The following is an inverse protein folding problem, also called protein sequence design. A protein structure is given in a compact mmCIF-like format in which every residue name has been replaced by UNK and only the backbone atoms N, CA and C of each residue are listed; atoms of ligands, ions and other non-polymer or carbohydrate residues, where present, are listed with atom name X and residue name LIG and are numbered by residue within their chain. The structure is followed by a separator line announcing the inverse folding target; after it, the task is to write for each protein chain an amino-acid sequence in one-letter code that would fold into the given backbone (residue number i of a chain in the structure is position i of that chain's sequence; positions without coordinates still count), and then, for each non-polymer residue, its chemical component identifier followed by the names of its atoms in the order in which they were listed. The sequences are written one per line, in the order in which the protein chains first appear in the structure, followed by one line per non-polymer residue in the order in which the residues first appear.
data_IF_794186711453
#
_entry.id   IF_794186711453
#
_cell.length_a   1.000
_cell.length_b   1.000
_cell.length_c   1.000
_cell.angle_alpha   90.00
_cell.angle_beta   90.00
_cell.angle_gamma   90.00
#
_symmetry.space_group_name_H-M   'P 1'
#
loop_
_entity.id
_entity.type
_entity.pdbx_description
1 polymer ?
#
# COMPACT_ATOMS: atom_id res chain seq x y z
N UNK A 1 -11.53 -50.65 44.11
CA UNK A 1 -11.01 -49.86 43.20
C UNK A 1 -11.57 -49.46 41.18
N UNK A 2 -11.66 -50.87 41.35
CA UNK A 2 -12.43 -50.58 39.52
C UNK A 2 -13.06 -49.19 38.65
N UNK A 3 -14.28 -49.14 40.04
CA UNK A 3 -15.57 -48.49 39.38
C UNK A 3 -14.90 -46.97 39.48
N UNK A 4 -14.34 -46.16 40.32
CA UNK A 4 -13.34 -45.22 39.74
C UNK A 4 -12.40 -45.22 38.82
N UNK A 5 -11.93 -45.77 38.54
CA UNK A 5 -11.21 -45.80 37.31
C UNK A 5 -11.92 -45.30 36.14
N UNK A 6 -13.05 -46.39 36.31
CA UNK A 6 -14.00 -46.31 34.90
C UNK A 6 -14.36 -44.88 34.56
N UNK A 7 -14.79 -43.97 35.93
CA UNK A 7 -15.90 -43.12 35.82
C UNK A 7 -14.52 -42.17 35.19
N UNK A 8 -13.47 -42.07 36.09
CA UNK A 8 -11.98 -40.85 34.86
C UNK A 8 -12.00 -41.12 33.79
N UNK A 9 -12.04 -42.50 33.49
CA UNK A 9 -11.60 -42.58 32.01
C UNK A 9 -12.93 -42.23 31.03
N UNK A 10 -14.06 -42.12 31.17
CA UNK A 10 -15.03 -41.59 31.00
C UNK A 10 -15.38 -40.46 30.82
N UNK A 11 -15.00 -39.38 31.91
CA UNK A 11 -14.99 -38.04 31.91
C UNK A 11 -13.51 -37.92 31.36
N UNK A 12 -12.52 -38.44 30.70
CA UNK A 12 -11.87 -37.92 30.34
C UNK A 12 -11.97 -37.83 28.24
N UNK A 13 -12.48 -39.27 28.10
CA UNK A 13 -13.17 -38.62 26.67
C UNK A 13 -14.43 -37.85 26.59
N UNK A 14 -15.01 -38.03 27.30
CA UNK A 14 -16.24 -36.74 27.09
C UNK A 14 -15.45 -35.15 27.14
N UNK A 15 -14.25 -34.42 27.72
CA UNK A 15 -13.52 -33.02 27.76
C UNK A 15 -12.62 -33.39 26.98
N UNK A 16 -12.36 -34.36 26.05
CA UNK A 16 -11.46 -34.49 24.38
C UNK A 16 -12.92 -33.83 23.46
N UNK A 17 -13.66 -34.66 23.70
CA UNK A 17 -14.88 -33.80 22.59
C UNK A 17 -15.34 -32.51 22.59
N UNK A 18 -14.77 -31.99 23.37
CA UNK A 18 -15.26 -30.08 23.56
C UNK A 18 -14.07 -29.53 23.17
N UNK A 19 -12.84 -29.94 22.28
CA UNK A 19 -11.81 -29.08 21.87
C UNK A 19 -11.41 -29.24 20.40
N UNK A 20 -12.46 -29.39 19.75
CA UNK A 20 -12.39 -29.85 18.45
C UNK A 20 -13.11 -29.26 17.56
N UNK A 21 -14.32 -27.68 18.15
CA UNK A 21 -14.78 -26.71 17.47
C UNK A 21 -14.02 -25.48 17.67
N UNK A 22 -12.85 -25.40 16.89
CA UNK A 22 -12.53 -23.63 16.50
C UNK A 22 -13.71 -23.43 15.30
N UNK A 23 -14.57 -22.62 15.73
CA UNK A 23 -15.66 -22.21 15.33
C UNK A 23 -14.90 -21.22 14.05
N UNK A 24 -14.82 -21.36 12.45
CA UNK A 24 -14.90 -20.68 11.61
C UNK A 24 -15.81 -19.57 11.49
N UNK A 25 -15.46 -18.89 12.46
CA UNK A 25 -16.51 -17.59 12.08
C UNK A 25 -16.40 -17.48 10.55
N UNK A 26 -17.97 -18.17 10.06
CA UNK A 26 -17.57 -17.74 8.23
C UNK A 26 -18.02 -15.75 8.65
N UNK A 27 -16.55 -15.14 8.03
CA UNK A 27 -16.80 -13.79 7.81
C UNK A 27 -17.76 -13.74 6.58
N UNK A 28 -19.30 -12.83 6.45
CA UNK A 28 -20.11 -12.62 5.94
C UNK A 28 -19.09 -12.35 4.49
N UNK A 29 -19.62 -13.05 3.02
CA UNK A 29 -19.20 -12.05 1.76
C UNK A 29 -19.13 -10.68 1.41
N UNK A 30 -17.75 -10.19 1.41
CA UNK A 30 -17.79 -9.12 1.13
C UNK A 30 -18.21 -8.55 -0.02
N UNK A 31 -18.95 -7.13 0.48
CA UNK A 31 -19.46 -6.62 -0.87
C UNK A 31 -18.86 -5.03 -0.77
N UNK A 32 -18.44 -4.95 -1.70
CA UNK A 32 -17.94 -3.13 -2.52
C UNK A 32 -19.05 -1.98 -2.92
N UNK A 33 -18.58 -1.01 -2.35
CA UNK A 33 -19.28 0.09 -2.56
C UNK A 33 -19.17 -0.01 -4.29
N UNK A 34 -19.49 0.27 -5.19
CA UNK A 34 -20.31 0.64 -6.48
C UNK A 34 -18.97 1.41 -7.07
N UNK A 35 -18.79 3.07 -6.57
CA UNK A 35 -18.06 4.11 -6.75
C UNK A 35 -17.08 4.40 -5.76
N UNK A 36 -15.82 4.69 -6.11
CA UNK A 36 -14.39 4.89 -5.75
C UNK A 36 -14.60 6.25 -4.69
N UNK A 37 -14.60 6.65 -3.60
CA UNK A 37 -14.61 7.35 -2.71
C UNK A 37 -13.59 8.62 -3.36
N UNK A 38 -12.37 8.21 -3.29
CA UNK A 38 -11.40 9.06 -4.33
C UNK A 38 -10.35 8.72 -5.01
N UNK A 39 -10.11 9.08 -5.99
CA UNK A 39 -9.21 8.68 -6.96
C UNK A 39 -8.17 10.02 -7.49
N UNK A 40 -6.76 8.89 -7.57
CA UNK A 40 -5.89 10.21 -8.03
C UNK A 40 -5.00 9.24 -9.29
N UNK A 41 -5.13 10.05 -10.42
CA UNK A 41 -4.64 8.77 -11.68
C UNK A 41 -2.74 9.02 -11.24
N UNK A 42 -2.32 8.47 -12.06
CA UNK A 42 -0.81 8.92 -12.27
C UNK A 42 -0.18 10.17 -12.95
N UNK A 43 -0.96 10.44 -14.23
CA UNK A 43 -0.87 11.45 -14.76
C UNK A 43 -0.76 12.99 -14.13
N UNK A 44 -1.62 13.02 -13.26
CA UNK A 44 -1.47 13.91 -12.09
C UNK A 44 -0.40 14.05 -11.24
N UNK A 45 0.60 13.01 -10.95
CA UNK A 45 1.83 12.44 -9.70
C UNK A 45 2.72 13.04 -10.43
N UNK A 46 4.00 13.22 -10.02
CA UNK A 46 5.17 13.93 -10.71
C UNK A 46 6.41 12.88 -9.60
N UNK A 47 6.71 12.12 -9.38
CA UNK A 47 7.68 11.58 -8.80
C UNK A 47 9.08 12.19 -9.01
N UNK A 48 9.78 12.18 -7.80
CA UNK A 48 11.19 13.12 -7.72
C UNK A 48 12.33 12.45 -7.03
N UNK A 49 13.23 12.49 -7.23
CA UNK A 49 14.59 11.42 -6.89
C UNK A 49 15.87 12.65 -6.52
N UNK A 50 16.44 12.96 -5.84
CA UNK A 50 17.66 13.66 -5.07
C UNK A 50 19.19 12.71 -5.55
N UNK A 51 19.25 12.95 -6.63
CA UNK A 51 20.65 12.64 -7.57
C UNK A 51 22.09 12.23 -6.81
N UNK A 52 22.66 11.71 -7.25
CA UNK A 52 24.09 10.90 -6.65
C UNK A 52 25.47 12.52 -6.73
N UNK A 53 24.64 13.22 -8.07
CA UNK A 53 25.51 15.03 -8.46
C UNK A 53 24.72 15.99 -7.67
N UNK A 54 23.85 15.68 -6.70
CA UNK A 54 23.19 17.02 -6.04
C UNK A 54 22.58 17.71 -7.05
N UNK A 55 21.55 16.68 -8.16
CA UNK A 55 20.52 17.71 -8.56
C UNK A 55 18.92 16.93 -8.34
N UNK A 56 18.23 16.90 -8.62
CA UNK A 56 16.75 16.61 -8.10
C UNK A 56 16.43 16.32 -10.07
N UNK A 57 15.89 15.29 -9.81
CA UNK A 57 15.50 14.60 -11.24
C UNK A 57 13.91 14.25 -11.02
N UNK A 58 12.89 14.01 -12.04
CA UNK A 58 11.73 13.81 -12.29
C UNK A 58 11.01 12.95 -13.54
N UNK A 59 9.87 11.97 -13.06
CA UNK A 59 9.08 11.33 -13.82
C UNK A 59 8.02 11.39 -13.33
N UNK A 60 7.06 11.70 -14.57
CA UNK A 60 5.53 11.05 -14.34
C UNK A 60 5.37 10.00 -13.79
N UNK A 61 4.65 10.21 -13.03
CA UNK A 61 3.74 8.74 -12.04
C UNK A 61 4.65 8.03 -11.51
N UNK A 62 6.48 7.95 -11.39
CA UNK A 62 7.49 7.49 -11.46
C UNK A 62 8.08 8.22 -10.29
N UNK A 63 8.85 7.47 -9.91
CA UNK A 63 10.24 8.13 -8.52
C UNK A 63 11.47 7.76 -9.14
N UNK A 64 11.76 8.55 -10.22
CA UNK A 64 13.10 8.32 -11.09
C UNK A 64 14.57 7.14 -10.20
N UNK A 65 15.28 6.26 -11.02
CA UNK A 65 15.70 5.91 -10.17
C UNK A 65 17.03 6.55 -10.39
N UNK A 66 17.60 6.42 -8.55
CA UNK A 66 18.98 7.38 -8.26
C UNK A 66 19.69 7.09 -8.61
N UNK A 67 20.39 8.29 -9.84
CA UNK A 67 21.94 8.31 -10.24
C UNK A 67 22.18 9.62 -11.04
N UNK A 68 23.22 9.47 -11.71
CA UNK A 68 23.82 10.70 -12.28
C UNK A 68 23.50 11.68 -13.24
N UNK A 69 23.85 12.96 -13.63
CA UNK A 69 23.14 13.32 -15.30
C UNK A 69 23.73 13.22 -15.96
N UNK A 70 24.73 12.19 -16.06
CA UNK A 70 25.65 11.83 -17.11
C UNK A 70 24.61 10.58 -17.56
N UNK A 71 24.07 9.54 -16.73
CA UNK A 71 23.08 8.85 -16.98
C UNK A 71 21.72 8.87 -17.18
N UNK A 72 21.41 9.81 -16.52
CA UNK A 72 19.95 10.34 -16.74
C UNK A 72 19.76 11.10 -17.82
N UNK A 73 20.10 11.07 -19.04
CA UNK A 73 20.04 11.17 -20.45
C UNK A 73 19.38 10.41 -20.96
N UNK A 74 19.95 9.21 -20.91
CA UNK A 74 19.80 8.02 -21.25
C UNK A 74 18.75 6.86 -20.25
N UNK A 75 18.41 7.45 -20.04
CA UNK A 75 16.96 6.79 -18.47
C UNK A 75 15.74 6.00 -19.10
N UNK A 76 15.54 6.76 -20.38
CA UNK A 76 14.08 6.41 -21.44
C UNK A 76 14.38 5.29 -22.16
N UNK A 77 16.18 4.82 -22.27
CA UNK A 77 16.28 3.72 -23.48
C UNK A 77 16.76 2.63 -22.28
N UNK A 78 16.53 2.09 -20.89
CA UNK A 78 16.58 1.70 -20.36
C UNK A 78 14.89 1.24 -19.68
N UNK A 79 14.60 0.03 -20.13
CA UNK A 79 12.93 -0.12 -19.55
C UNK A 79 12.97 -0.43 -18.16
N UNK A 80 14.27 -0.78 -17.71
CA UNK A 80 14.29 -1.44 -16.29
C UNK A 80 14.04 0.45 -15.49
N UNK A 81 14.67 1.01 -16.35
CA UNK A 81 15.36 2.56 -15.32
C UNK A 81 13.62 3.67 -15.81
N UNK A 82 13.11 3.55 -16.69
CA UNK A 82 11.42 4.15 -16.98
C UNK A 82 10.50 3.54 -16.29
N UNK A 83 10.61 2.70 -15.30
CA UNK A 83 9.23 2.42 -14.27
C UNK A 83 10.17 3.05 -13.30
N UNK A 84 11.13 3.51 -12.80
CA UNK A 84 11.74 3.60 -11.61
C UNK A 84 11.60 3.19 -10.45
N UNK A 85 12.60 3.72 -9.26
CA UNK A 85 12.32 2.97 -7.96
C UNK A 85 10.71 2.72 -7.20
N UNK A 86 10.18 3.57 -8.02
CA UNK A 86 8.68 3.07 -7.67
C UNK A 86 7.46 3.82 -8.63
N UNK A 87 6.51 3.50 -8.80
CA UNK A 87 5.21 3.75 -9.71
C UNK A 87 3.93 3.58 -9.57
N UNK A 88 3.48 4.90 -9.82
CA UNK A 88 1.74 4.76 -9.69
C UNK A 88 1.33 4.91 -10.98
N UNK A 89 0.43 4.05 -11.44
CA UNK A 89 -0.54 4.58 -12.54
C UNK A 89 -2.13 4.49 -11.97
N UNK A 90 -2.36 4.69 -10.67
CA UNK A 90 -3.43 5.50 -10.10
C UNK A 90 -3.12 4.82 -8.20
N UNK A 91 -3.63 5.86 -7.31
CA UNK A 91 -4.36 5.69 -6.31
C UNK A 91 -5.92 5.66 -6.16
N UNK A 92 -6.78 4.73 -5.44
CA UNK A 92 -7.86 4.75 -5.42
C UNK A 92 -8.23 4.06 -3.78
N UNK A 93 -9.24 4.81 -3.34
CA UNK A 93 -10.07 4.64 -1.95
C UNK A 93 -11.60 4.04 -2.15
N UNK A 94 -12.12 3.09 -1.42
CA UNK A 94 -13.18 2.90 -1.60
C UNK A 94 -14.00 2.04 -0.55
N UNK A 95 -14.78 1.05 -0.16
CA UNK A 95 -15.12 0.68 0.63
C UNK A 95 -15.49 -0.82 0.57
N UNK A 96 -15.41 -1.81 1.65
CA UNK A 96 -15.72 -3.10 1.81
C UNK A 96 -16.23 -3.13 2.93
N UNK A 97 -17.49 -3.75 2.96
CA UNK A 97 -18.51 -4.42 3.68
C UNK A 97 -18.45 -5.61 3.80
N UNK A 98 -18.30 -6.14 5.30
CA UNK A 98 -18.25 -7.47 5.90
C UNK A 98 -19.60 -7.82 6.46
N UNK A 99 -20.46 -7.82 6.21
CA UNK A 99 -21.81 -7.80 7.14
C UNK A 99 -21.90 -6.54 7.43
N UNK A 100 -22.07 -5.92 8.55
CA UNK A 100 -22.60 -4.52 9.18
C UNK A 100 -20.95 -3.65 9.47
N UNK A 101 -20.27 -4.24 9.38
CA UNK A 101 -18.55 -3.59 9.54
C UNK A 101 -18.26 -3.11 7.98
N UNK A 102 -17.57 -2.18 8.23
CA UNK A 102 -17.18 -1.16 6.49
C UNK A 102 -16.20 -0.93 7.00
N UNK A 103 -15.36 -0.84 5.62
CA UNK A 103 -13.81 -1.10 6.13
C UNK A 103 -13.34 -0.18 4.91
N UNK A 104 -12.29 0.41 5.30
CA UNK A 104 -11.47 1.81 3.85
C UNK A 104 -10.48 0.71 3.60
N UNK A 105 -10.37 0.62 1.85
CA UNK A 105 -9.55 -0.34 1.02
C UNK A 105 -8.57 1.16 0.46
N UNK A 106 -7.75 1.26 0.10
CA UNK A 106 -6.62 2.35 -0.52
C UNK A 106 -5.96 1.29 -1.55
N UNK A 107 -5.76 1.17 -2.76
CA UNK A 107 -5.14 0.54 -3.50
C UNK A 107 -3.81 1.29 -4.03
N UNK A 108 -3.03 1.06 -4.39
CA UNK A 108 -1.68 1.99 -5.35
C UNK A 108 -1.66 0.86 -6.22
N UNK A 109 -2.38 1.21 -7.98
CA UNK A 109 -2.07 0.51 -9.02
C UNK A 109 -0.67 0.96 -9.74
N UNK A 110 0.06 -0.30 -9.77
CA UNK A 110 1.62 0.40 -10.37
C UNK A 110 1.69 -0.96 -11.50
N UNK A 111 3.46 -0.64 -11.86
CA UNK A 111 3.76 -2.02 -12.87
C UNK A 111 5.39 -1.93 -12.37
N UNK A 112 5.17 -3.43 -12.34
CA UNK A 112 6.18 -4.38 -12.36
C UNK A 112 6.53 -4.57 -13.75
N UNK A 113 8.20 -4.94 -13.36
CA UNK A 113 8.79 -5.28 -15.01
C UNK A 113 9.59 -5.98 -15.12
N UNK A 114 10.07 -7.14 -15.46
CA UNK A 114 11.08 -7.94 -15.78
C UNK A 114 11.41 -8.56 -16.92
N UNK A 115 12.63 -8.68 -17.35
CA UNK A 115 13.60 -9.46 -18.40
C UNK A 115 13.20 -10.98 -18.77
N UNK A 116 12.11 -11.26 -19.67
CA UNK A 116 12.15 -12.67 -20.32
C UNK A 116 13.41 -13.73 -20.24
N UNK A 117 14.55 -12.89 -20.42
CA UNK A 117 15.46 -13.43 -20.47
C UNK A 117 16.45 -12.80 -19.40
N UNK A 118 16.48 -12.80 -18.16
CA UNK A 118 17.00 -11.96 -16.75
C UNK A 118 18.72 -12.17 -17.62
N UNK A 119 19.51 -13.20 -17.88
CA UNK A 119 21.05 -13.04 -18.00
C UNK A 119 21.04 -12.36 -19.53
N UNK A 120 20.69 -11.88 -20.27
CA UNK A 120 20.74 -11.36 -21.70
C UNK A 120 19.89 -9.91 -21.94
N UNK A 121 19.21 -9.84 -20.57
CA UNK A 121 18.52 -8.48 -20.71
C UNK A 121 17.76 -8.06 -21.49
N UNK A 122 16.76 -9.37 -22.15
CA UNK A 122 15.97 -9.40 -23.89
C UNK A 122 14.64 -9.54 -23.04
N UNK A 123 13.81 -8.77 -24.28
CA UNK A 123 12.39 -9.33 -23.77
C UNK A 123 11.90 -8.81 -22.76
N UNK A 124 11.77 -7.38 -22.40
CA UNK A 124 11.56 -7.07 -20.92
C UNK A 124 9.69 -6.85 -21.51
N UNK A 125 8.84 -7.30 -20.32
CA UNK A 125 7.95 -7.68 -20.00
C UNK A 125 7.40 -6.40 -18.61
N UNK A 126 6.11 -5.96 -19.13
CA UNK A 126 5.33 -5.01 -17.85
C UNK A 126 4.41 -6.10 -17.76
N UNK A 127 4.03 -5.92 -16.09
CA UNK A 127 2.58 -6.18 -15.71
C UNK A 127 1.91 -5.27 -14.67
N UNK A 128 0.83 -5.56 -14.41
CA UNK A 128 0.15 -4.89 -13.46
C UNK A 128 0.14 -4.94 -12.37
N UNK A 129 0.25 -4.10 -11.25
CA UNK A 129 0.23 -5.08 -10.07
C UNK A 129 -0.54 -4.02 -9.44
N UNK A 130 -1.19 -4.50 -8.19
CA UNK A 130 -2.74 -3.53 -7.44
C UNK A 130 -1.48 -4.30 -5.76
N UNK A 131 -1.13 -3.11 -5.16
CA UNK A 131 -1.04 -3.34 -3.34
C UNK A 131 -2.64 -2.64 -2.89
N UNK A 132 -2.99 -3.67 -2.15
CA UNK A 132 -4.33 -3.24 -1.28
C UNK A 132 -3.78 -2.94 -0.09
N UNK A 133 -4.72 -2.23 0.75
CA UNK A 133 -4.37 -1.65 2.00
C UNK A 133 -6.15 -1.32 2.90
N UNK A 134 -5.73 -2.46 3.58
CA UNK A 134 -7.30 -2.26 4.37
C UNK A 134 -7.07 -1.38 5.77
N UNK A 135 -8.35 -0.86 6.26
CA UNK A 135 -8.07 -0.02 7.19
C UNK A 135 -9.16 0.58 8.18
N UNK A 136 -9.78 0.32 9.12
CA UNK A 136 -10.97 0.81 9.91
C UNK A 136 -10.93 2.25 9.84
N UNK A 137 -12.59 2.82 9.84
CA UNK A 137 -12.75 4.08 9.64
C UNK A 137 -11.66 4.87 11.21
N UNK A 138 -11.52 4.36 12.25
CA UNK A 138 -10.72 5.06 13.17
C UNK A 138 -9.61 5.18 12.85
N UNK A 139 -8.62 4.96 12.01
CA UNK A 139 -7.34 4.79 11.22
C UNK A 139 -7.57 5.86 10.06
N UNK A 140 -8.63 6.22 9.68
CA UNK A 140 -8.56 6.92 8.49
C UNK A 140 -8.57 8.18 9.14
N UNK A 141 -9.64 8.63 10.02
CA UNK A 141 -9.78 9.65 10.85
C UNK A 141 -8.78 10.74 11.38
N UNK A 142 -7.80 9.59 11.38
CA UNK A 142 -6.12 10.12 12.16
C UNK A 142 -6.00 11.10 11.43
N UNK A 143 -6.14 10.70 9.81
CA UNK A 143 -5.02 11.87 8.69
C UNK A 143 -5.53 13.24 8.39
N UNK A 144 -7.12 13.55 8.73
CA UNK A 144 -7.93 13.97 8.50
C UNK A 144 -7.91 14.92 9.53
N UNK A 145 -7.28 14.75 11.30
CA UNK A 145 -7.65 15.12 12.61
C UNK A 145 -6.65 16.24 12.18
N UNK A 146 -5.31 16.66 11.42
CA UNK A 146 -4.65 17.32 11.12
C UNK A 146 -3.98 18.15 10.35
N UNK A 147 -5.05 18.11 9.14
CA UNK A 147 -5.40 19.06 8.16
C UNK A 147 -4.38 20.66 8.00
N UNK A 148 -3.53 20.46 9.00
CA UNK A 148 -2.09 21.59 9.04
C UNK A 148 -1.43 21.31 7.78
N UNK A 149 -1.04 22.47 7.72
CA UNK A 149 0.15 22.74 6.86
C UNK A 149 1.48 22.48 7.27
N UNK A 150 2.53 21.66 6.62
CA UNK A 150 3.75 20.89 7.27
C UNK A 150 3.88 19.73 7.31
N UNK A 151 5.12 18.86 7.57
CA UNK A 151 5.45 17.27 7.65
C UNK A 151 4.71 16.13 8.73
N UNK A 152 4.00 15.74 8.12
CA UNK A 152 3.73 14.20 8.58
C UNK A 152 3.94 13.02 8.64
N UNK A 153 3.85 12.01 9.22
CA UNK A 153 3.98 11.13 9.52
C UNK A 153 3.37 10.17 9.94
N UNK A 154 2.03 9.48 9.07
CA UNK A 154 1.11 8.67 9.78
C UNK A 154 1.24 7.45 9.91
N UNK A 155 1.86 6.54 11.06
CA UNK A 155 1.26 5.19 10.87
C UNK A 155 0.22 4.44 11.24
N UNK A 156 -0.61 3.94 10.45
CA UNK A 156 -1.99 3.30 10.52
C UNK A 156 -2.12 1.96 10.27
N UNK A 157 -2.92 0.99 11.70
CA UNK A 157 -3.14 -0.12 11.75
C UNK A 157 -3.87 -0.59 10.38
N UNK A 158 -3.10 -1.15 9.90
CA UNK A 158 -3.75 -2.04 8.63
C UNK A 158 -4.92 -3.66 9.51
N UNK A 159 -5.90 -3.57 8.94
CA UNK A 159 -6.59 -5.00 9.50
C UNK A 159 -6.24 -6.39 8.14
N UNK A 160 -5.75 -5.76 6.88
CA UNK A 160 -5.08 -6.39 5.67
C UNK A 160 -4.54 -5.88 5.01
N UNK A 161 -3.31 -6.16 4.67
CA UNK A 161 -2.78 -5.76 3.39
C UNK A 161 -2.53 -7.07 2.12
N UNK A 162 -2.12 -6.92 1.04
CA UNK A 162 -1.74 -7.66 0.05
C UNK A 162 -2.00 -7.07 -1.51
N UNK A 163 -1.26 -8.22 -2.33
CA UNK A 163 -0.68 -7.85 -4.01
C UNK A 163 -1.74 -8.95 -4.67
N UNK A 164 -2.36 -7.70 -5.38
CA UNK A 164 -3.12 -8.55 -6.70
C UNK A 164 -2.20 -8.25 -7.98
N UNK A 165 -2.02 -9.41 -8.84
CA UNK A 165 -0.81 -9.46 -9.90
C UNK A 165 -2.08 -9.98 -11.00
N UNK A 166 -1.39 -9.93 -12.55
CA UNK A 166 -1.94 -10.60 -13.86
C UNK A 166 -3.11 -10.90 -14.13
N UNK A 167 -4.12 -8.73 -13.33
CA UNK A 167 -5.25 -8.50 -13.40
C UNK A 167 -5.21 -7.44 -14.63
N UNK A 168 -6.23 -7.09 -15.85
CA UNK A 168 -6.15 -6.27 -16.39
C UNK A 168 -7.07 -4.77 -15.23
N UNK A 169 -6.17 -3.63 -15.82
CA UNK A 169 -6.30 -2.16 -14.95
C UNK A 169 -7.40 -1.70 -15.73
N UNK A 170 -8.26 -2.38 -16.96
CA UNK A 170 -9.31 -1.55 -17.07
C UNK A 170 -10.47 -1.77 -17.14
N UNK A 171 -10.75 -2.36 -16.37
CA UNK A 171 -12.28 -2.48 -15.50
C UNK A 171 -11.85 -2.81 -14.06
N UNK A 172 -12.82 -1.86 -13.50
CA UNK A 172 -12.46 -1.90 -11.70
C UNK A 172 -13.03 -2.55 -11.42
N UNK A 173 -14.19 -3.49 -11.36
CA UNK A 173 -14.76 -4.69 -10.76
C UNK A 173 -13.98 -5.76 -11.04
N UNK A 174 -12.98 -6.10 -12.15
CA UNK A 174 -12.31 -7.51 -12.15
C UNK A 174 -11.11 -7.18 -10.64
N UNK A 175 -10.61 -6.03 -11.03
CA UNK A 175 -9.69 -6.03 -9.60
C UNK A 175 -9.83 -6.07 -8.16
N UNK A 176 -11.28 -4.88 -8.13
CA UNK A 176 -12.27 -5.33 -6.74
C UNK A 176 -12.64 -6.79 -6.54
N UNK A 177 -13.02 -7.13 -7.12
CA UNK A 177 -13.34 -8.82 -7.22
C UNK A 177 -12.28 -9.44 -6.40
N UNK A 178 -10.96 -9.56 -7.22
CA UNK A 178 -10.00 -10.05 -6.81
C UNK A 178 -9.08 -9.78 -5.07
N UNK A 179 -9.26 -8.23 -4.98
CA UNK A 179 -8.94 -7.85 -3.78
C UNK A 179 -10.37 -8.34 -2.79
N UNK A 180 -11.70 -8.77 -2.94
CA UNK A 180 -12.69 -9.17 -2.30
C UNK A 180 -12.39 -10.73 -1.57
N UNK A 181 -11.93 -11.57 -2.98
CA UNK A 181 -11.54 -13.08 -2.56
C UNK A 181 -10.03 -13.12 -1.96
N UNK A 182 -9.34 -11.88 -2.24
CA UNK A 182 -8.15 -12.91 -1.10
C UNK A 182 -8.12 -11.53 0.33
N UNK A 183 -8.88 -10.33 0.55
CA UNK A 183 -8.83 -9.52 1.47
C UNK A 183 -9.49 -10.09 3.16
N UNK A 184 -8.55 -10.54 3.85
CA UNK A 184 -9.79 -10.77 5.25
C UNK A 184 -8.99 -10.15 6.68
N UNK A 185 -10.09 -9.25 6.77
CA UNK A 185 -9.50 -8.21 8.06
C UNK A 185 -8.99 -9.09 9.28
N UNK A 186 -8.59 -8.40 9.97
CA UNK A 186 -7.96 -9.32 11.19
C UNK A 186 -7.22 -8.28 12.24
N UNK A 187 -7.86 -8.06 14.01
CA UNK A 187 -7.94 -7.49 14.28
C UNK A 187 -6.14 -7.11 14.88
N UNK A 188 -5.54 -8.20 15.02
CA UNK A 188 -4.03 -8.03 15.28
C UNK A 188 -3.07 -8.71 13.92
N UNK A 189 -3.04 -7.57 12.78
CA UNK A 189 -2.44 -7.67 12.02
C UNK A 189 -1.12 -6.97 11.75
N UNK A 190 -0.04 -7.70 11.75
CA UNK A 190 1.13 -6.83 11.85
C UNK A 190 1.59 -5.76 11.45
N UNK A 191 1.39 -5.77 10.27
CA UNK A 191 1.28 -4.54 9.62
C UNK A 191 1.00 -2.97 9.40
N UNK A 192 1.66 -1.93 9.31
CA UNK A 192 0.83 -0.52 9.28
C UNK A 192 1.14 0.02 7.46
N UNK A 193 0.04 0.69 7.30
CA UNK A 193 0.52 1.88 6.32
C UNK A 193 1.23 3.07 7.21
N UNK A 194 2.04 3.29 5.93
CA UNK A 194 3.03 4.38 6.71
C UNK A 194 2.61 5.46 5.22
N UNK A 195 2.53 6.75 5.47
CA UNK A 195 1.47 7.93 4.83
C UNK A 195 2.26 9.10 5.73
N UNK A 196 3.56 9.26 4.56
CA UNK A 196 4.68 10.72 5.21
C UNK A 196 3.76 11.37 4.00
N UNK A 197 3.46 12.55 4.41
CA UNK A 197 3.37 14.04 3.33
C UNK A 197 3.74 15.41 4.24
N UNK A 198 3.95 16.00 3.19
CA UNK A 198 4.50 17.64 3.02
C UNK A 198 3.65 18.59 2.40
N UNK A 199 2.74 19.36 3.25
CA UNK A 199 1.71 20.17 2.58
C UNK A 199 1.94 21.76 2.86
N UNK A 200 2.82 21.88 1.77
CA UNK A 200 2.92 23.60 1.49
C UNK A 200 1.79 24.60 0.98
N UNK A 201 1.32 24.70 1.41
CA UNK A 201 -0.50 25.62 1.36
C UNK A 201 0.49 26.27 0.00
N UNK A 202 1.02 27.40 0.50
CA UNK A 202 2.17 28.49 -0.01
C UNK A 202 2.40 28.35 -1.39
N UNK A 203 3.63 27.14 -1.62
CA UNK A 203 3.43 26.42 -2.86
C UNK A 203 2.90 25.38 -3.65
N UNK A 204 1.61 26.06 -3.11
CA UNK A 204 0.62 24.99 -3.65
C UNK A 204 0.64 23.32 -4.14
N UNK A 205 1.52 22.69 -3.32
CA UNK A 205 2.46 21.51 -3.57
C UNK A 205 2.12 20.75 -2.50
N UNK A 206 1.93 19.80 -2.46
CA UNK A 206 2.09 18.41 -1.80
C UNK A 206 2.73 17.23 -2.21
N UNK A 207 3.40 17.09 -0.72
CA UNK A 207 4.52 15.90 -1.25
C UNK A 207 3.71 14.61 -0.54
N UNK A 208 4.07 13.46 -1.45
CA UNK A 208 3.62 12.20 -0.13
C UNK A 208 4.55 10.83 -0.70
N UNK A 209 3.80 9.71 0.34
CA UNK A 209 5.00 8.44 0.24
C UNK A 209 3.72 7.64 0.80
N UNK A 210 3.72 6.55 0.07
CA UNK A 210 2.58 5.11 0.86
C UNK A 210 3.77 3.96 0.47
N UNK A 211 3.35 3.44 2.00
CA UNK A 211 4.15 2.14 1.60
C UNK A 211 3.72 1.83 2.73
N UNK A 212 3.63 -0.03 3.13
CA UNK A 212 3.72 -0.81 3.96
C UNK A 212 4.88 -1.36 4.85
N UNK A 213 5.30 -1.33 5.94
CA UNK A 213 5.88 -2.17 7.03
C UNK A 213 5.49 -2.66 8.50
N UNK A 214 6.04 -3.36 8.25
CA UNK A 214 5.98 -4.79 9.47
C UNK A 214 6.14 -3.98 11.08
N UNK A 215 5.28 -4.17 12.06
CA UNK A 215 5.11 -3.25 13.37
C UNK A 215 6.82 -4.04 13.96
N UNK A 216 6.86 -5.08 13.86
CA UNK A 216 8.05 -5.68 14.54
C UNK A 216 9.25 -5.94 13.60
N UNK A 217 9.51 -6.01 12.32
CA UNK A 217 10.70 -6.14 11.69
C UNK A 217 11.09 -4.99 10.59
N UNK A 218 12.00 -5.03 10.19
CA UNK A 218 12.50 -3.62 9.30
C UNK A 218 12.32 -4.56 7.63
N UNK A 219 10.75 -4.86 7.42
CA UNK A 219 10.35 -5.66 6.22
C UNK A 219 9.55 -4.16 5.90
N UNK A 220 9.65 -3.55 4.22
CA UNK A 220 8.37 -2.48 3.51
C UNK A 220 8.00 -3.19 2.62
N UNK A 221 7.15 -3.00 2.06
CA UNK A 221 5.95 -3.44 1.39
C UNK A 221 5.55 -2.46 0.42
N UNK A 222 4.78 -2.71 -0.76
CA UNK A 222 4.41 -1.86 -1.59
C UNK A 222 5.02 -0.38 -2.24
N UNK A 223 6.33 -0.80 -2.42
CA UNK A 223 7.36 -0.09 -2.98
C UNK A 223 8.00 -0.92 -4.04
N UNK A 224 8.36 -0.54 -5.19
CA UNK A 224 9.09 -1.50 -6.15
C UNK A 224 10.54 -1.88 -5.59
N UNK A 225 11.37 -0.77 -5.29
CA UNK A 225 12.69 -0.91 -4.63
C UNK A 225 12.81 -0.19 -3.57
N UNK A 226 13.17 -1.24 -2.26
CA UNK A 226 13.71 -0.89 -1.17
C UNK A 226 15.33 0.21 -1.12
N UNK A 227 15.09 0.97 -1.30
CA UNK A 227 16.42 2.45 -1.36
C UNK A 227 16.75 2.20 -0.37
N UNK A 228 17.96 2.83 -0.34
CA UNK A 228 19.24 2.67 0.81
C UNK A 228 19.90 3.70 0.11
N UNK A 229 20.36 4.99 1.36
CA UNK A 229 21.18 5.89 1.65
C UNK A 229 22.59 5.59 2.31
N UNK A 230 23.61 5.43 1.63
CA UNK A 230 24.73 5.18 2.46
C UNK A 230 24.73 3.95 3.42
N UNK A 231 23.58 2.88 2.69
CA UNK A 231 23.81 1.58 3.03
C UNK A 231 22.28 1.48 3.84
N UNK A 232 22.35 2.62 4.43
CA UNK A 232 20.59 2.72 5.32
C UNK A 232 19.42 2.68 4.96
N UNK A 233 18.68 2.03 5.26
CA UNK A 233 17.15 2.51 4.73
C UNK A 233 16.97 3.71 5.22
N UNK A 234 15.74 4.34 4.25
CA UNK A 234 15.52 5.72 4.78
C UNK A 234 13.80 5.76 5.30
N UNK A 235 13.51 4.44 4.49
CA UNK A 235 11.50 4.48 5.03
C UNK A 235 11.59 4.16 6.26
N UNK A 236 10.25 4.77 6.43
CA UNK A 236 10.27 5.06 8.19
C UNK A 236 10.94 6.27 8.73
N UNK A 237 11.73 7.37 8.28
CA UNK A 237 12.53 7.77 8.62
C UNK A 237 12.15 9.92 7.97
N UNK A 238 12.07 10.50 9.17
CA UNK A 238 11.55 12.07 8.83
C UNK A 238 12.49 12.19 7.33
N UNK A 239 13.62 12.06 7.35
CA UNK A 239 14.34 12.49 6.25
C UNK A 239 13.92 11.96 4.22
N UNK A 240 13.37 11.03 4.53
CA UNK A 240 12.89 10.24 3.75
C UNK A 240 12.14 11.25 2.23
N UNK A 241 11.68 12.15 2.88
CA UNK A 241 11.46 12.89 2.07
C UNK A 241 12.45 13.86 1.43
N UNK A 242 13.55 14.28 1.99
CA UNK A 242 14.81 14.52 1.22
C UNK A 242 15.66 14.33 0.27
N UNK A 243 15.08 12.93 -0.04
CA UNK A 243 15.36 11.69 -1.16
C UNK A 243 14.38 11.65 -2.14
N UNK A 244 13.53 11.34 -1.71
CA UNK A 244 12.35 11.23 -2.60
C UNK A 244 10.89 11.00 -2.64
N UNK A 245 10.38 11.76 -3.60
CA UNK A 245 8.41 11.52 -2.76
C UNK A 245 7.80 11.73 -4.34
N UNK A 246 6.64 11.03 -4.43
CA UNK A 246 5.38 12.06 -5.31
C UNK A 246 5.43 13.30 -4.66
N UNK A 247 4.82 14.08 -5.83
CA UNK A 247 4.31 15.05 -5.72
C UNK A 247 2.59 15.65 -6.68
N UNK A 248 2.44 15.81 -5.63
CA UNK A 248 0.61 16.36 -6.45
C UNK A 248 0.34 17.95 -6.32
N UNK A 249 -0.74 18.87 -6.93
CA UNK A 249 -1.22 19.77 -6.41
C UNK A 249 -1.76 19.72 -5.40
N UNK A 250 -1.91 20.79 -3.94
CA UNK A 250 -1.95 20.71 -3.14
C UNK A 250 -3.53 20.79 -2.55
N UNK A 251 -4.30 21.38 -3.87
CA UNK A 251 -5.80 21.14 -3.68
C UNK A 251 -6.18 19.80 -4.41
N UNK A 252 -5.50 19.19 -4.88
CA UNK A 252 -5.43 17.41 -5.18
C UNK A 252 -5.46 16.71 -4.41
N UNK A 253 -4.42 16.71 -3.20
CA UNK A 253 -4.08 16.07 -1.73
C UNK A 253 -5.33 16.55 -1.13
N UNK A 254 -6.15 17.59 -1.03
CA UNK A 254 -6.86 17.90 0.19
C UNK A 254 -8.31 17.51 -0.66
N UNK A 255 -8.51 17.43 -1.67
CA UNK A 255 -9.91 17.08 -2.35
C UNK A 255 -9.75 15.11 -1.85
N UNK A 256 -8.70 14.74 -1.75
CA UNK A 256 -8.49 13.02 -2.04
C UNK A 256 -8.31 12.38 -0.88
N UNK A 257 -7.55 13.63 0.37
CA UNK A 257 -8.35 13.40 1.87
C UNK A 257 -9.22 13.36 2.41
N UNK A 258 -10.13 14.42 1.88
CA UNK A 258 -11.71 14.70 2.25
C UNK A 258 -12.56 14.02 1.96
N UNK A 259 -12.33 12.64 1.78
CA UNK A 259 -13.40 11.73 1.11
C UNK A 259 -14.24 11.40 1.79
N UNK A 260 -14.70 12.04 3.28
CA UNK A 260 -15.91 11.80 3.97
C UNK A 260 -17.06 13.02 3.74
N UNK A 261 -16.51 14.67 3.24
CA UNK A 261 -17.78 15.37 3.29
C UNK A 261 -18.98 14.97 2.13
N UNK A 262 -18.85 13.48 1.41
CA UNK A 262 -19.99 13.13 0.42
C UNK A 262 -21.24 12.27 1.19
N UNK A 263 -21.35 12.78 2.38
CA UNK A 263 -22.83 12.34 2.69
C UNK A 263 -24.16 13.39 2.81
#
# INVERSE_FOLDING_TARGET
MGKLKLTLYLAMILCSSTMLGQGRENLPQPVSEDSSLARLDGEVITGWTFGEDMRWYSLPGAIPVRTTSFRWENIQDDPNYALGEDNIRFIETFRLYYGTKAYYVMVKASEEGAYKYPARERGWETAPRIDYFMLEESEVVKIHAKDSIGTFMYQLKLVDHGIVRNIKLKKREDWVEEIMRKAIPREDYPWELVFHASLFGEQNVARFQFYAMHRAFKDIDAVRHVQKIRGNRIYGKPELMDYFYYEIPFELMFTYLRTRDRL
#
